data_IF_170243340742
#
_entry.id   IF_170243340742
#
_cell.length_a   1.000
_cell.length_b   1.000
_cell.length_c   1.000
_cell.angle_alpha   90.00
_cell.angle_beta   90.00
_cell.angle_gamma   90.00
#
_symmetry.space_group_name_H-M   'P 1'
#
loop_
_entity.id
_entity.type
_entity.pdbx_description
1 polymer ?
#
# COMPACT_ATOMS: atom_id res chain seq x y z
N UNK A 1 -39.85 17.59 9.68
CA UNK A 1 -38.14 17.76 10.42
C UNK A 1 -38.03 16.21 10.03
N UNK A 2 -38.39 15.56 9.66
CA UNK A 2 -37.83 13.90 9.08
C UNK A 2 -36.55 14.21 7.57
N UNK A 3 -37.11 14.59 6.83
CA UNK A 3 -36.05 15.00 5.45
C UNK A 3 -34.92 15.50 5.96
N UNK A 4 -34.66 16.58 6.89
CA UNK A 4 -33.01 17.03 7.45
C UNK A 4 -32.63 15.42 7.96
N UNK A 5 -33.71 15.12 9.18
CA UNK A 5 -32.53 13.88 9.70
C UNK A 5 -32.06 13.09 8.47
N UNK A 6 -32.68 12.64 7.59
CA UNK A 6 -32.26 11.60 6.62
C UNK A 6 -31.28 12.09 5.73
N UNK A 7 -30.70 13.75 5.52
CA UNK A 7 -30.28 14.12 5.14
C UNK A 7 -28.73 14.16 5.73
N UNK A 8 -28.84 14.88 6.74
CA UNK A 8 -27.33 14.53 7.74
C UNK A 8 -27.23 13.28 7.66
N UNK A 9 -28.26 11.91 8.20
CA UNK A 9 -27.67 10.71 8.00
C UNK A 9 -26.89 10.38 6.44
N UNK A 10 -27.47 10.78 5.47
CA UNK A 10 -26.67 10.44 4.03
C UNK A 10 -25.53 11.29 4.16
N UNK A 11 -25.58 12.16 4.51
CA UNK A 11 -23.61 13.27 4.57
C UNK A 11 -23.07 12.25 5.46
N UNK A 12 -23.47 11.47 6.52
CA UNK A 12 -22.10 11.42 7.46
C UNK A 12 -21.56 9.41 6.94
N UNK A 13 -22.52 9.08 6.11
CA UNK A 13 -22.43 7.68 5.48
C UNK A 13 -21.52 8.00 4.65
N UNK A 14 -21.59 9.22 3.62
CA UNK A 14 -21.25 9.14 2.38
C UNK A 14 -19.38 9.99 2.86
N UNK A 15 -19.51 10.76 3.82
CA UNK A 15 -17.97 11.09 4.34
C UNK A 15 -17.09 9.71 5.49
N UNK A 16 -18.08 9.20 5.72
CA UNK A 16 -17.25 7.63 6.36
C UNK A 16 -16.96 6.67 5.30
N UNK A 17 -17.61 6.45 4.41
CA UNK A 17 -17.21 5.96 2.78
C UNK A 17 -16.00 6.15 2.17
N UNK A 18 -15.97 7.91 1.91
CA UNK A 18 -14.77 8.49 1.71
C UNK A 18 -13.42 8.26 2.54
N UNK A 19 -13.59 8.27 3.56
CA UNK A 19 -12.69 8.26 4.38
C UNK A 19 -12.13 6.84 4.45
N UNK A 20 -13.06 5.70 4.22
CA UNK A 20 -12.28 4.23 4.27
C UNK A 20 -11.91 4.27 3.08
N UNK A 21 -12.35 4.58 1.67
CA UNK A 21 -11.34 4.21 0.94
C UNK A 21 -10.20 5.22 0.49
N UNK A 22 -10.29 6.42 1.15
CA UNK A 22 -8.53 7.30 1.68
C UNK A 22 -7.95 6.21 2.44
N UNK A 23 -8.32 5.60 2.98
CA UNK A 23 -7.14 4.75 4.09
C UNK A 23 -6.95 3.84 3.20
N UNK A 24 -7.99 3.24 2.69
CA UNK A 24 -7.33 1.88 1.76
C UNK A 24 -6.85 2.09 0.35
N UNK A 25 -6.82 3.10 -0.11
CA UNK A 25 -5.77 3.39 -1.00
C UNK A 25 -4.43 3.89 -0.49
N UNK A 26 -4.13 4.48 0.58
CA UNK A 26 -2.75 4.91 1.23
C UNK A 26 -1.95 4.01 1.89
N UNK A 27 -2.84 3.01 2.15
CA UNK A 27 -2.24 1.27 2.51
C UNK A 27 -1.40 0.49 1.28
N UNK A 28 -2.32 0.94 0.03
CA UNK A 28 -1.59 0.26 -0.85
C UNK A 28 -0.94 0.84 -2.20
N UNK A 29 -0.48 1.46 -1.50
CA UNK A 29 0.56 2.87 -2.42
C UNK A 29 2.38 2.84 -1.70
N UNK A 30 2.45 2.29 -0.45
CA UNK A 30 3.51 2.15 -0.06
C UNK A 30 4.63 0.74 -0.86
N UNK A 31 4.85 1.62 -2.07
CA UNK A 31 6.52 0.41 -3.07
C UNK A 31 7.37 1.16 -2.09
N UNK A 32 7.97 0.22 -1.04
CA UNK A 32 9.77 0.55 -0.96
C UNK A 32 10.70 0.12 -1.11
N UNK A 33 11.75 0.44 -1.49
CA UNK A 33 13.20 -0.12 -2.20
C UNK A 33 14.09 0.15 -1.14
N UNK A 34 14.33 -1.39 -0.06
CA UNK A 34 14.95 -1.08 0.86
C UNK A 34 16.51 -1.70 0.87
N UNK A 35 16.78 -2.36 -0.05
CA UNK A 35 18.14 -2.87 -0.06
C UNK A 35 18.73 -3.41 -1.61
N UNK A 36 19.95 -4.39 -1.87
CA UNK A 36 20.13 -4.59 -2.74
C UNK A 36 19.91 -5.72 -3.31
N UNK A 37 19.00 -6.57 -4.07
CA UNK A 37 18.64 -8.28 -4.16
C UNK A 37 20.23 -9.12 -4.08
N UNK A 38 21.09 -8.67 -4.15
CA UNK A 38 22.38 -9.20 -3.99
C UNK A 38 22.54 -9.63 -2.55
N UNK A 39 22.40 -8.30 -1.83
CA UNK A 39 22.22 -8.54 -0.05
C UNK A 39 21.08 -9.00 0.24
N UNK A 40 19.98 -9.28 -0.73
CA UNK A 40 19.08 -9.96 -0.34
C UNK A 40 18.26 -11.24 -1.70
N UNK A 41 18.81 -12.12 -1.17
CA UNK A 41 18.39 -13.36 -2.06
C UNK A 41 17.04 -13.53 -2.14
N UNK A 42 16.20 -13.78 -1.37
CA UNK A 42 15.10 -13.74 -1.15
C UNK A 42 14.04 -12.72 -0.61
N UNK A 43 14.36 -11.46 -1.60
CA UNK A 43 13.59 -10.47 -1.96
C UNK A 43 12.16 -10.63 -1.68
N UNK A 44 11.31 -11.40 -2.26
CA UNK A 44 9.55 -12.09 -1.80
C UNK A 44 9.67 -11.93 -0.42
N UNK A 45 10.59 -13.24 0.21
CA UNK A 45 9.90 -13.53 1.54
C UNK A 45 10.19 -12.32 2.24
N UNK A 46 11.46 -11.66 2.13
CA UNK A 46 12.09 -10.57 3.21
C UNK A 46 10.43 -9.33 3.42
N UNK A 47 10.21 -9.01 1.97
CA UNK A 47 9.16 -8.73 1.57
C UNK A 47 7.62 -8.74 2.44
N UNK A 48 7.50 -9.96 2.16
CA UNK A 48 6.57 -10.52 3.25
C UNK A 48 6.74 -10.65 4.10
N UNK A 49 7.78 -10.89 4.91
CA UNK A 49 8.06 -11.33 6.43
C UNK A 49 8.18 -9.61 7.29
N UNK A 50 8.33 -8.50 6.57
CA UNK A 50 7.64 -7.51 7.01
C UNK A 50 6.43 -6.35 6.86
N UNK A 51 5.63 -7.48 6.60
CA UNK A 51 4.00 -7.34 5.63
C UNK A 51 4.22 -6.67 4.69
N UNK A 52 4.66 -6.52 3.35
CA UNK A 52 4.32 -6.42 1.99
C UNK A 52 3.13 -7.53 1.16
N UNK A 53 2.99 -7.49 0.41
CA UNK A 53 2.29 -8.56 -0.23
C UNK A 53 3.53 -8.99 -0.95
N UNK A 54 4.13 -8.20 -1.63
CA UNK A 54 5.34 -9.15 -2.78
C UNK A 54 6.79 -8.61 -2.68
N UNK A 55 7.87 -9.11 -2.82
CA UNK A 55 9.06 -8.30 -3.15
C UNK A 55 9.39 -8.27 -4.76
N UNK A 56 9.31 -7.62 -5.53
CA UNK A 56 10.32 -8.10 -6.65
C UNK A 56 11.53 -7.23 -6.74
N UNK A 57 12.91 -7.86 -7.13
CA UNK A 57 13.66 -7.69 -7.49
C UNK A 57 13.74 -7.14 -8.83
N UNK A 58 14.37 -5.37 -8.81
CA UNK A 58 14.96 -5.05 -10.18
C UNK A 58 16.11 -4.36 -10.65
N UNK A 59 16.71 -5.38 -11.80
CA UNK A 59 17.59 -4.98 -12.08
C UNK A 59 17.84 -3.61 -13.08
N UNK A 60 18.44 -2.84 -12.45
CA UNK A 60 18.66 -1.41 -12.74
C UNK A 60 20.01 -1.58 -13.83
N UNK A 61 20.86 -2.17 -13.16
CA UNK A 61 22.47 -1.71 -14.01
C UNK A 61 22.51 -3.72 -13.68
N UNK A 62 23.84 -4.32 -14.78
CA UNK A 62 24.63 -5.26 -14.51
C UNK A 62 25.17 -5.69 -13.10
N UNK A 63 25.31 -4.24 -12.50
CA UNK A 63 25.95 -4.39 -11.19
C UNK A 63 24.88 -4.15 -10.01
N UNK A 64 24.14 -3.62 -9.99
CA UNK A 64 22.84 -2.96 -9.77
C UNK A 64 21.59 -3.41 -9.84
N UNK A 65 21.09 -4.27 -8.86
CA UNK A 65 20.13 -4.43 -8.62
C UNK A 65 19.26 -3.97 -7.13
N UNK A 66 17.79 -3.64 -7.07
CA UNK A 66 17.26 -3.32 -6.04
C UNK A 66 15.86 -3.95 -5.79
N UNK A 67 15.99 -4.47 -4.43
CA UNK A 67 14.35 -4.97 -3.78
C UNK A 67 13.53 -4.05 -3.47
N UNK A 68 12.22 -4.21 -4.26
CA UNK A 68 11.03 -3.24 -3.75
C UNK A 68 10.14 -3.92 -3.51
N UNK A 69 9.43 -3.79 -2.35
CA UNK A 69 8.30 -4.72 -2.22
C UNK A 69 6.74 -3.54 -2.09
N UNK A 70 6.05 -4.17 -2.22
CA UNK A 70 4.75 -4.08 -2.72
C UNK A 70 3.33 -4.76 -1.91
#
# INVERSE_FOLDING_TARGET
MSHSLVSVILVKVILAAMIIVLFSHAVRSQQICLASCKDTPSCDAHCKFIGYGKGTCFIVSPTYSKCCCF
#
